data_IF_962863323856
#
_entry.id   IF_962863323856
#
_cell.length_a   1.000
_cell.length_b   1.000
_cell.length_c   1.000
_cell.angle_alpha   90.00
_cell.angle_beta   90.00
_cell.angle_gamma   90.00
#
_symmetry.space_group_name_H-M   'P 1'
#
loop_
_entity.id
_entity.type
_entity.pdbx_description
1 polymer ?
#
# COMPACT_ATOMS: atom_id res chain seq x y z
N UNK A 1 3.80 -8.17 4.90
CA UNK A 1 3.00 -7.21 4.24
C UNK A 1 2.22 -6.11 5.13
N UNK A 2 2.27 -4.65 4.99
CA UNK A 2 1.32 -4.34 5.56
C UNK A 2 0.41 -3.37 4.47
N UNK A 3 -0.89 -3.23 4.67
CA UNK A 3 -1.90 -2.33 3.87
C UNK A 3 -2.55 -0.98 4.45
N UNK A 4 -2.32 -0.05 4.15
CA UNK A 4 -3.09 1.04 4.30
C UNK A 4 -3.79 2.58 3.54
N UNK A 5 -4.47 3.55 4.15
CA UNK A 5 -4.68 4.06 3.78
C UNK A 5 -4.74 5.68 4.12
N UNK A 6 -4.39 5.73 5.25
CA UNK A 6 -4.09 7.17 6.09
C UNK A 6 -2.46 7.15 6.18
N UNK A 7 -2.12 8.43 6.82
CA UNK A 7 -1.30 8.71 7.21
C UNK A 7 -0.59 8.68 8.12
N UNK A 8 -1.57 7.74 9.37
CA UNK A 8 -1.10 7.35 10.76
C UNK A 8 -0.53 5.68 10.17
N UNK A 9 -0.98 5.22 8.64
CA UNK A 9 -0.64 4.26 8.30
C UNK A 9 0.93 4.20 8.04
N UNK A 10 2.01 5.54 7.79
CA UNK A 10 2.80 5.89 7.23
C UNK A 10 4.09 4.34 7.74
N UNK A 11 4.28 5.05 9.23
CA UNK A 11 5.27 4.52 9.55
C UNK A 11 5.03 2.62 9.60
N UNK A 12 3.97 2.00 9.97
CA UNK A 12 3.72 0.70 9.50
C UNK A 12 3.96 0.57 8.10
N UNK A 13 3.44 0.80 7.16
CA UNK A 13 3.71 0.82 5.67
C UNK A 13 5.15 0.62 5.10
N UNK A 14 6.20 1.62 5.61
CA UNK A 14 7.57 2.08 5.78
C UNK A 14 8.60 0.93 6.29
N UNK A 15 7.65 0.36 7.42
CA UNK A 15 8.44 -0.91 8.14
C UNK A 15 8.31 -2.16 7.64
N UNK A 16 7.03 -2.59 6.96
CA UNK A 16 6.69 -3.57 6.37
C UNK A 16 7.37 -3.54 4.90
N UNK A 17 7.99 -5.40 5.15
CA UNK A 17 8.84 -5.57 4.08
C UNK A 17 7.81 -5.45 2.14
N UNK A 18 6.46 -5.77 2.36
CA UNK A 18 5.93 -4.31 1.53
C UNK A 18 4.72 -3.94 2.16
N UNK A 19 4.93 -2.37 1.88
CA UNK A 19 4.14 -1.33 2.40
C UNK A 19 2.58 -1.23 0.93
N UNK A 20 1.85 -0.97 0.79
CA UNK A 20 0.69 -0.84 0.07
C UNK A 20 -0.11 0.65 0.31
N UNK A 21 -0.11 1.41 -0.27
CA UNK A 21 -1.43 2.20 0.06
C UNK A 21 -2.43 2.14 -0.69
N UNK A 22 -3.49 1.76 0.12
CA UNK A 22 -5.03 1.70 -0.72
C UNK A 22 -6.07 2.93 -0.49
N UNK A 23 -6.36 3.32 -1.52
CA UNK A 23 -7.48 4.23 -1.82
C UNK A 23 -6.67 5.87 -0.97
N UNK A 24 -5.52 5.88 -1.35
CA UNK A 24 -4.93 6.87 0.05
C UNK A 24 -4.98 7.86 -0.78
N UNK A 25 -4.57 9.76 -0.04
CA UNK A 25 -4.46 10.38 -0.15
C UNK A 25 -2.93 10.60 -1.03
N UNK A 26 -2.53 11.48 -1.86
CA UNK A 26 -1.28 11.83 -2.60
C UNK A 26 -0.30 11.89 -1.36
N UNK A 27 -0.56 12.58 -0.28
CA UNK A 27 0.86 12.38 0.46
C UNK A 27 1.62 11.25 0.53
N UNK A 28 0.19 10.65 1.06
CA UNK A 28 0.68 8.83 1.40
C UNK A 28 1.48 8.15 0.79
N UNK A 29 0.62 8.47 -0.80
CA UNK A 29 1.36 7.79 -2.03
C UNK A 29 2.88 8.86 -2.46
N UNK A 30 2.89 9.78 -2.36
CA UNK A 30 4.53 10.04 -2.37
C UNK A 30 5.44 9.40 -1.46
N UNK A 31 4.95 9.00 -0.06
CA UNK A 31 6.08 8.41 0.38
C UNK A 31 6.03 6.80 0.44
N UNK A 32 4.93 5.99 -0.34
CA UNK A 32 4.95 4.66 0.10
C UNK A 32 4.73 4.53 -1.63
N UNK A 33 5.94 3.53 -2.47
CA UNK A 33 5.75 3.25 -3.81
C UNK A 33 5.01 1.96 -4.45
N UNK A 34 4.06 1.47 -3.30
CA UNK A 34 3.01 0.36 -4.02
C UNK A 34 1.96 1.19 -3.85
N UNK A 35 0.71 1.06 -4.54
CA UNK A 35 -0.41 2.04 -4.45
C UNK A 35 -1.58 1.23 -5.58
N UNK A 36 -2.80 0.93 -4.56
CA UNK A 36 -3.84 0.56 -5.50
C UNK A 36 -5.11 1.64 -4.96
N UNK A 37 -5.49 2.02 -6.40
CA UNK A 37 -6.29 3.35 -6.17
C UNK A 37 -7.83 2.93 -6.40
N UNK A 38 -7.94 2.00 -6.85
CA UNK A 38 -9.20 1.23 -7.51
C UNK A 38 -9.81 0.57 -5.75
N UNK A 39 -10.97 1.04 -5.40
CA UNK A 39 -11.67 0.32 -4.66
C UNK A 39 -11.90 -1.05 -4.77
N UNK A 40 -11.12 -1.64 -5.06
CA UNK A 40 -11.30 -3.11 -5.06
C UNK A 40 -9.86 -4.27 -4.69
N UNK A 41 -9.93 -4.47 -3.53
CA UNK A 41 -8.94 -5.67 -2.89
C UNK A 41 -8.10 -6.65 -3.60
N UNK A 42 -9.06 -7.07 -5.27
CA UNK A 42 -8.14 -7.49 -5.91
C UNK A 42 -7.13 -7.18 -6.64
N UNK A 43 -6.73 -5.85 -6.54
CA UNK A 43 -6.09 -5.02 -7.34
C UNK A 43 -4.80 -5.14 -6.73
N UNK A 44 -4.35 -5.90 -4.99
CA UNK A 44 -3.42 -5.96 -4.53
C UNK A 44 -2.96 -6.99 -4.77
N UNK A 45 -3.44 -8.28 -5.55
CA UNK A 45 -3.24 -9.49 -5.98
C UNK A 45 -1.96 -9.18 -6.52
N UNK A 46 -1.74 -8.70 -7.55
CA UNK A 46 -0.41 -8.60 -8.57
C UNK A 46 0.93 -8.11 -7.90
N UNK A 47 -0.04 -7.20 -6.70
CA UNK A 47 1.55 -6.48 -5.93
C UNK A 47 2.27 -7.89 -4.71
N UNK A 48 1.44 -9.17 -4.79
CA UNK A 48 1.78 -9.99 -3.61
C UNK A 48 2.07 -10.94 -4.41
N UNK A 49 2.09 -11.27 -5.44
CA UNK A 49 2.37 -12.33 -6.62
C UNK A 49 3.67 -12.83 -6.63
N UNK A 50 4.75 -11.77 -6.46
CA UNK A 50 5.61 -11.88 -6.79
C UNK A 50 6.39 -12.34 -5.16
N UNK A 51 6.10 -12.40 -4.02
CA UNK A 51 6.36 -13.11 -2.82
C UNK A 51 6.11 -14.60 -2.75
N UNK A 52 7.22 -15.28 -3.90
CA UNK A 52 7.84 -16.60 -3.99
C UNK A 52 8.33 -16.99 -2.07
#
# INVERSE_FOLDING_TARGET
MAIGDGVNNLLMLKSAELGIAFCSKEMLKKEIPHHVDKRDFLEVLPLIDCLE
#
